data_IF_760529636685
#
_entry.id   IF_760529636685
#
_cell.length_a   1.000
_cell.length_b   1.000
_cell.length_c   1.000
_cell.angle_alpha   90.00
_cell.angle_beta   90.00
_cell.angle_gamma   90.00
#
_symmetry.space_group_name_H-M   'P 1'
#
loop_
_entity.id
_entity.type
_entity.pdbx_description
1 polymer ?
#
# COMPACT_ATOMS: atom_id res chain seq x y z
N UNK A 1 -16.06 20.28 -13.27
CA UNK A 1 -15.80 19.63 -11.66
C UNK A 1 -14.67 18.78 -11.14
N UNK A 2 -13.66 19.32 -11.05
CA UNK A 2 -12.30 18.06 -10.87
C UNK A 2 -13.52 17.61 -9.79
N UNK A 3 -12.74 16.19 -10.05
CA UNK A 3 -13.40 15.05 -8.82
C UNK A 3 -11.98 15.09 -7.97
N UNK A 4 -12.67 15.43 -6.63
CA UNK A 4 -11.41 14.96 -5.57
C UNK A 4 -11.66 13.86 -4.76
N UNK A 5 -11.91 13.04 -4.70
CA UNK A 5 -12.31 11.64 -4.54
C UNK A 5 -10.94 10.63 -4.79
N UNK A 6 -10.58 10.15 -2.94
CA UNK A 6 -9.72 9.16 -2.94
C UNK A 6 -9.86 7.77 -3.64
N UNK A 7 -9.18 7.17 -4.62
CA UNK A 7 -9.27 5.80 -4.65
C UNK A 7 -8.80 4.37 -3.29
N UNK A 8 -9.18 4.11 -2.81
CA UNK A 8 -8.63 2.86 -1.56
C UNK A 8 -8.60 1.84 -1.98
N UNK A 9 -7.45 0.52 -2.39
CA UNK A 9 -7.76 -0.73 -2.47
C UNK A 9 -7.83 -1.42 -0.73
N UNK A 10 -8.61 -2.50 -0.85
CA UNK A 10 -8.65 -2.77 0.81
C UNK A 10 -8.53 -4.19 0.29
N UNK A 11 -7.88 -5.27 1.31
CA UNK A 11 -7.66 -6.73 1.29
C UNK A 11 -9.33 -7.28 2.12
N UNK A 12 -9.09 -8.67 1.73
CA UNK A 12 -10.42 -8.96 2.25
C UNK A 12 -10.52 -9.62 3.41
N UNK A 13 -10.53 -8.27 4.42
CA UNK A 13 -10.44 -8.22 5.89
C UNK A 13 -11.96 -8.49 6.36
N UNK A 14 -12.10 -9.09 7.46
CA UNK A 14 -13.78 -8.57 8.14
C UNK A 14 -13.30 -7.86 9.43
N UNK A 15 -11.90 -7.44 9.71
CA UNK A 15 -12.15 -6.27 11.21
C UNK A 15 -12.30 -5.46 10.91
N UNK A 16 -13.12 -4.84 12.12
CA UNK A 16 -14.17 -3.51 12.31
C UNK A 16 -12.15 -2.02 11.44
N UNK A 17 -12.99 -1.49 10.61
CA UNK A 17 -12.19 -0.65 10.34
C UNK A 17 -12.32 0.82 11.53
N UNK A 18 -12.01 1.17 11.95
CA UNK A 18 -12.30 2.39 13.36
C UNK A 18 -11.63 2.97 13.06
N UNK A 19 -12.03 5.05 13.20
CA UNK A 19 -11.59 5.88 12.66
C UNK A 19 -10.05 6.15 12.57
N UNK A 20 -9.23 6.44 11.79
CA UNK A 20 -8.07 6.36 12.26
C UNK A 20 -7.47 5.58 10.69
N UNK A 21 -7.84 4.22 10.61
CA UNK A 21 -7.92 3.42 9.52
C UNK A 21 -7.81 3.74 8.18
N UNK A 22 -6.44 3.20 7.23
CA UNK A 22 -6.53 3.51 5.95
C UNK A 22 -7.69 3.48 5.00
N UNK A 23 -8.56 2.11 5.31
CA UNK A 23 -9.34 1.35 4.75
C UNK A 23 -11.04 2.13 5.55
N UNK A 24 -10.99 2.76 6.45
CA UNK A 24 -12.26 3.66 7.06
C UNK A 24 -12.03 5.06 5.47
N UNK A 25 -13.38 5.33 5.13
CA UNK A 25 -13.56 6.44 4.68
C UNK A 25 -13.49 7.72 5.45
N UNK A 26 -13.82 7.83 6.64
CA UNK A 26 -13.79 8.73 7.48
C UNK A 26 -12.86 9.01 8.16
N UNK A 27 -11.47 8.36 7.69
CA UNK A 27 -10.88 8.87 7.83
C UNK A 27 -10.00 10.24 6.98
N UNK A 28 -10.38 10.07 5.71
CA UNK A 28 -10.12 11.43 4.75
C UNK A 28 -10.75 12.76 5.33
N UNK A 29 -10.54 13.83 4.83
CA UNK A 29 -11.14 14.96 4.54
C UNK A 29 -11.86 14.90 2.99
N UNK A 30 -11.18 14.30 2.21
CA UNK A 30 -12.11 14.15 1.12
C UNK A 30 -13.19 12.98 0.89
N UNK A 31 -14.17 13.09 -0.36
CA UNK A 31 -14.58 11.34 -0.75
C UNK A 31 -13.66 10.06 -0.54
N UNK A 32 -14.12 9.28 -0.55
CA UNK A 32 -13.48 8.29 -0.83
C UNK A 32 -14.37 7.12 -1.41
N UNK A 33 -13.63 6.31 -1.98
CA UNK A 33 -13.75 4.93 -2.88
C UNK A 33 -13.05 3.71 -2.48
N UNK A 34 -14.11 3.16 -1.70
CA UNK A 34 -13.13 1.51 -1.29
C UNK A 34 -13.35 0.20 -2.63
N UNK A 35 -12.11 0.12 -2.93
CA UNK A 35 -12.44 -1.38 -3.56
C UNK A 35 -11.61 -2.68 -2.83
N UNK A 36 -12.31 -3.16 -2.24
CA UNK A 36 -12.35 -4.72 -2.29
C UNK A 36 -11.81 -5.72 -3.11
N UNK A 37 -10.73 -5.99 -2.39
CA UNK A 37 -10.44 -7.02 -3.64
C UNK A 37 -10.40 -8.60 -3.27
N UNK A 38 -11.44 -9.24 -3.67
CA UNK A 38 -12.27 -10.68 -3.06
C UNK A 38 -11.03 -11.53 -3.14
N UNK A 39 -10.83 -12.04 -2.27
CA UNK A 39 -10.27 -13.79 -2.14
C UNK A 39 -8.58 -13.10 -1.66
N UNK A 40 -8.31 -11.74 -1.47
CA UNK A 40 -6.85 -11.25 -0.91
C UNK A 40 -6.75 -11.22 0.67
N UNK A 41 -6.61 -12.40 1.01
CA UNK A 41 -6.52 -11.99 2.06
C UNK A 41 -4.34 -12.25 2.78
N UNK A 42 -4.39 -11.93 4.35
CA UNK A 42 -3.09 -11.60 4.59
C UNK A 42 -2.26 -12.01 3.86
N UNK A 43 -2.08 -13.43 4.25
CA UNK A 43 -1.39 -14.98 3.91
C UNK A 43 -1.09 -14.87 3.01
N UNK A 44 -2.09 -14.94 1.75
CA UNK A 44 -1.80 -14.37 0.32
C UNK A 44 -0.92 -13.75 -0.16
N UNK A 45 -0.99 -12.64 0.53
CA UNK A 45 -0.22 -11.31 0.22
C UNK A 45 0.77 -11.60 0.51
N UNK A 46 1.40 -12.25 1.99
CA UNK A 46 2.67 -11.94 2.66
C UNK A 46 3.68 -13.40 2.17
N UNK A 47 2.76 -14.12 1.19
CA UNK A 47 3.33 -15.11 0.47
C UNK A 47 4.55 -14.99 -0.41
N UNK A 48 5.54 -15.40 0.15
CA UNK A 48 6.60 -15.85 -1.28
C UNK A 48 6.26 -15.53 -2.64
N UNK A 49 5.64 -15.95 -3.30
CA UNK A 49 5.32 -15.44 -4.50
C UNK A 49 4.14 -15.32 -5.11
N UNK A 50 3.34 -14.21 -4.93
CA UNK A 50 2.20 -13.63 -5.03
C UNK A 50 2.04 -14.10 -6.26
N UNK A 51 0.85 -15.26 -6.20
CA UNK A 51 -0.10 -15.73 -7.35
C UNK A 51 -0.59 -14.25 -8.19
N UNK A 52 -0.08 -14.82 -9.81
CA UNK A 52 -0.54 -13.97 -10.32
C UNK A 52 -1.87 -13.63 -10.61
N UNK A 53 -2.42 -14.40 -10.28
CA UNK A 53 -4.17 -13.92 -9.95
C UNK A 53 -4.54 -13.32 -9.44
N UNK A 54 -3.71 -13.38 -7.98
CA UNK A 54 -3.85 -12.00 -7.05
C UNK A 54 -3.60 -11.02 -7.44
N UNK A 55 -2.51 -10.74 -8.23
CA UNK A 55 -1.91 -9.62 -8.64
C UNK A 55 -2.70 -9.13 -9.78
N UNK A 56 -3.23 -9.54 -10.79
CA UNK A 56 -4.03 -9.65 -11.81
C UNK A 56 -5.60 -8.50 -11.27
N UNK A 57 -6.13 -9.12 -10.07
CA UNK A 57 -7.31 -8.57 -9.19
C UNK A 57 -6.80 -7.20 -8.73
N UNK A 58 -5.99 -7.17 -8.24
CA UNK A 58 -5.30 -5.65 -7.98
C UNK A 58 -5.05 -4.93 -9.01
N UNK A 59 -4.76 -5.22 -10.00
CA UNK A 59 -4.40 -4.48 -11.05
C UNK A 59 -6.02 -4.26 -11.86
N UNK A 60 -6.93 -4.90 -11.80
CA UNK A 60 -8.47 -4.86 -11.77
C UNK A 60 -9.37 -3.78 -11.27
N UNK A 61 -8.80 -3.87 -9.93
CA UNK A 61 -9.04 -2.96 -8.94
C UNK A 61 -8.65 -1.60 -8.92
N UNK A 62 -7.74 -1.54 -9.25
CA UNK A 62 -6.91 -0.04 -10.02
C UNK A 62 -7.52 0.97 -10.74
N UNK A 63 -7.62 0.10 -11.92
CA UNK A 63 -8.14 0.16 -13.35
C UNK A 63 -9.73 0.40 -13.45
N UNK A 64 -10.15 -0.23 -12.17
CA UNK A 64 -11.68 0.23 -11.82
C UNK A 64 -12.15 1.51 -10.91
N UNK A 65 -11.18 1.90 -10.29
CA UNK A 65 -11.09 3.03 -9.28
C UNK A 65 -10.62 4.08 -10.07
N UNK A 66 -9.50 3.87 -11.64
CA UNK A 66 -9.73 5.30 -12.34
C UNK A 66 -10.70 5.64 -13.00
N UNK A 67 -11.40 4.31 -13.76
CA UNK A 67 -12.56 4.71 -14.06
C UNK A 67 -13.33 5.36 -13.87
N UNK A 68 -13.76 5.19 -12.24
CA UNK A 68 -14.11 6.35 -11.71
C UNK A 68 -13.89 7.15 -11.31
N UNK A 69 -12.85 7.89 -11.83
CA UNK A 69 -11.99 8.94 -11.82
C UNK A 69 -11.58 9.28 -10.23
N UNK A 70 -10.96 9.00 -9.80
CA UNK A 70 -10.40 9.20 -8.92
C UNK A 70 -9.09 9.68 -8.77
N UNK A 71 -8.49 10.42 -7.76
CA UNK A 71 -7.76 11.73 -7.85
C UNK A 71 -5.59 11.23 -7.82
N UNK A 72 -6.34 9.67 -7.70
CA UNK A 72 -4.94 8.91 -6.84
C UNK A 72 -5.09 7.21 -6.36
N UNK A 73 -4.77 6.59 -6.14
CA UNK A 73 -4.80 5.25 -5.53
C UNK A 73 -4.05 5.21 -3.98
N UNK A 74 -4.62 4.54 -3.07
CA UNK A 74 -3.94 3.97 -1.94
C UNK A 74 -4.50 2.72 -1.43
N UNK A 75 -3.51 2.03 -0.67
CA UNK A 75 -3.99 0.72 -0.17
C UNK A 75 -4.08 0.74 1.00
N UNK A 76 -4.65 -0.67 1.91
CA UNK A 76 -4.71 -0.65 3.66
C UNK A 76 -3.20 -1.29 3.95
N UNK A 77 -2.40 -1.90 3.08
CA UNK A 77 -1.53 -2.99 3.74
C UNK A 77 -0.14 -2.73 3.12
N UNK A 78 0.78 -2.46 4.20
CA UNK A 78 2.43 -2.39 3.86
C UNK A 78 3.08 -3.05 2.82
N UNK A 79 2.57 -4.21 2.88
CA UNK A 79 3.24 -5.05 2.11
C UNK A 79 2.94 -5.12 0.61
N UNK A 80 1.78 -4.29 0.19
CA UNK A 80 1.18 -4.03 -1.14
C UNK A 80 2.69 -3.07 -2.02
N UNK A 81 3.47 -2.69 -1.17
CA UNK A 81 5.16 -1.76 -1.69
C UNK A 81 5.36 -2.62 -2.91
N UNK A 82 5.09 -4.13 -2.65
CA UNK A 82 5.69 -5.09 -3.52
C UNK A 82 5.01 -4.63 -5.27
N UNK A 83 3.64 -4.41 -4.81
CA UNK A 83 3.02 -4.31 -6.30
C UNK A 83 3.09 -2.29 -6.44
N UNK A 84 3.85 -1.99 -6.36
CA UNK A 84 3.74 -0.23 -6.39
C UNK A 84 3.90 -0.10 -7.93
N UNK A 85 5.04 -0.87 -8.81
CA UNK A 85 5.27 -0.79 -10.07
C UNK A 85 4.86 -0.82 -11.12
N UNK A 86 3.77 -2.08 -10.44
CA UNK A 86 2.71 -2.84 -11.21
C UNK A 86 1.34 -2.19 -11.47
N UNK A 87 1.23 -1.43 -10.73
CA UNK A 87 0.08 -0.58 -10.39
C UNK A 87 0.12 0.52 -11.37
N UNK A 88 1.40 1.10 -11.01
CA UNK A 88 1.97 2.55 -11.63
C UNK A 88 1.79 2.58 -12.84
N UNK A 89 2.15 1.18 -13.40
CA UNK A 89 2.21 1.01 -15.03
C UNK A 89 0.99 0.78 -15.29
N UNK A 90 -0.19 0.62 -15.03
CA UNK A 90 -1.33 0.23 -15.56
C UNK A 90 -2.16 0.98 -15.69
N UNK A 91 -2.47 2.59 -14.54
CA UNK A 91 -3.24 3.62 -14.71
C UNK A 91 -1.98 4.68 -14.99
N UNK A 92 -2.76 5.90 -14.97
CA UNK A 92 -2.12 7.09 -15.41
C UNK A 92 -2.34 7.63 -14.05
N UNK A 93 -3.24 7.55 -12.89
CA UNK A 93 -3.01 8.10 -11.71
C UNK A 93 -2.25 7.68 -10.77
N UNK A 94 -1.35 8.85 -9.59
CA UNK A 94 -0.90 8.00 -9.13
C UNK A 94 -0.53 7.17 -7.88
N UNK A 95 -0.11 6.80 -7.53
CA UNK A 95 -0.56 5.12 -6.65
C UNK A 95 0.47 5.35 -5.29
N UNK A 96 -0.06 5.18 -4.27
CA UNK A 96 0.94 5.01 -3.17
C UNK A 96 0.29 3.79 -2.33
N UNK A 97 0.77 2.64 -3.15
CA UNK A 97 0.53 1.59 -2.23
C UNK A 97 1.16 1.17 -0.85
N UNK A 98 2.12 2.06 -0.26
CA UNK A 98 2.19 1.63 1.18
C UNK A 98 2.66 3.10 1.85
N UNK A 99 3.23 3.04 2.77
CA UNK A 99 3.63 4.14 3.71
C UNK A 99 4.85 3.78 3.71
N UNK A 100 5.70 2.63 3.36
CA UNK A 100 7.14 1.95 2.99
C UNK A 100 7.28 2.93 2.36
N UNK A 101 6.42 3.74 0.23
CA UNK A 101 7.27 4.48 0.20
C UNK A 101 8.12 5.95 0.57
N UNK A 102 7.52 6.40 1.70
CA UNK A 102 7.95 7.42 2.18
C UNK A 102 9.69 7.17 2.87
N UNK A 103 10.02 6.09 3.08
CA UNK A 103 11.02 5.88 3.62
C UNK A 103 12.61 6.34 2.68
N UNK A 104 12.45 6.52 1.46
CA UNK A 104 13.72 7.77 0.87
C UNK A 104 13.72 8.96 1.20
N UNK A 105 13.01 9.64 1.32
CA UNK A 105 12.53 10.70 2.07
C UNK A 105 13.11 10.91 3.71
N UNK A 106 12.21 10.00 4.30
CA UNK A 106 12.88 10.21 5.29
C UNK A 106 14.53 9.62 5.78
N UNK A 107 15.16 8.88 5.40
CA UNK A 107 16.63 8.43 4.95
C UNK A 107 17.53 10.22 4.53
N UNK A 108 16.69 10.52 3.25
CA UNK A 108 17.01 11.61 3.66
C UNK A 108 17.52 12.81 4.08
N UNK A 109 16.55 13.09 4.70
CA UNK A 109 16.97 14.40 5.71
C UNK A 109 16.99 14.13 7.53
N UNK A 110 17.33 12.81 7.53
CA UNK A 110 18.07 12.31 9.11
C UNK A 110 19.56 12.77 8.88
N UNK A 111 20.33 12.37 10.01
CA UNK A 111 21.20 12.51 10.20
C UNK A 111 22.13 11.43 10.05
N UNK A 112 23.22 10.96 9.42
CA UNK A 112 23.96 9.83 8.91
C UNK A 112 24.07 8.90 9.68
N UNK A 113 23.90 9.07 11.43
CA UNK A 113 24.37 8.32 12.12
C UNK A 113 23.24 7.89 12.96
N UNK A 114 21.67 8.20 12.33
CA UNK A 114 20.37 7.63 12.58
C UNK A 114 19.91 6.31 11.48
N UNK A 115 19.27 5.74 12.19
CA UNK A 115 18.84 4.86 11.83
C UNK A 115 17.42 4.77 11.48
N UNK A 116 16.39 4.27 10.78
CA UNK A 116 14.95 4.07 10.64
C UNK A 116 14.87 2.40 10.93
N UNK A 117 13.71 2.50 11.72
CA UNK A 117 13.20 1.34 12.43
C UNK A 117 12.18 1.23 11.45
N UNK A 118 11.67 -0.46 11.06
CA UNK A 118 10.59 -0.67 10.43
C UNK A 118 9.88 -1.61 11.36
N UNK A 119 8.98 -1.67 11.78
CA UNK A 119 8.11 -2.75 12.76
C UNK A 119 7.32 -3.06 11.75
N UNK A 120 6.98 -4.52 11.24
CA UNK A 120 6.40 -5.24 10.83
C UNK A 120 5.97 -6.47 11.36
N UNK A 121 4.78 -6.87 10.51
CA UNK A 121 4.20 -8.17 11.11
C UNK A 121 5.13 -9.38 10.57
N UNK A 122 5.84 -9.40 9.58
CA UNK A 122 6.96 -10.29 9.24
C UNK A 122 8.12 -9.88 8.52
N UNK A 123 9.11 -9.70 9.10
CA UNK A 123 10.04 -8.98 8.23
C UNK A 123 11.27 -10.30 7.46
N UNK A 124 10.74 -10.97 6.99
CA UNK A 124 11.42 -12.00 6.16
C UNK A 124 10.38 -11.90 4.55
N UNK A 125 9.50 -11.26 4.69
CA UNK A 125 8.62 -11.43 3.48
C UNK A 125 8.72 -9.50 3.22
N UNK A 126 8.98 -8.89 4.18
CA UNK A 126 9.12 -7.48 3.61
C UNK A 126 10.69 -6.96 3.00
N UNK A 127 10.69 -7.30 1.70
CA UNK A 127 12.03 -7.22 0.80
C UNK A 127 12.93 -5.97 0.81
N UNK A 128 12.96 -5.32 2.07
CA UNK A 128 13.83 -4.19 2.02
C UNK A 128 15.09 -4.41 2.32
N UNK A 129 15.84 -5.50 1.70
CA UNK A 129 17.07 -5.68 1.62
C UNK A 129 18.08 -4.70 0.51
N UNK A 130 18.39 -3.36 1.29
CA UNK A 130 19.47 -2.83 0.41
C UNK A 130 20.68 -2.63 1.52
N UNK A 131 21.56 -3.64 0.75
CA UNK A 131 23.33 -3.60 1.59
C UNK A 131 23.66 -1.76 1.31
N UNK A 132 23.93 -1.56 2.98
CA UNK A 132 24.35 0.25 2.90
C UNK A 132 22.79 1.02 3.09
N UNK A 133 22.36 0.90 3.82
CA UNK A 133 20.83 1.51 4.27
C UNK A 133 21.17 1.01 6.08
N UNK A 134 21.01 2.35 6.48
CA UNK A 134 20.79 2.27 8.01
C UNK A 134 19.17 2.08 8.42
N UNK A 135 18.84 1.37 7.78
CA UNK A 135 17.48 0.50 7.84
C UNK A 135 17.60 -0.65 8.67
N UNK A 136 16.68 -0.82 10.13
CA UNK A 136 16.54 -2.05 11.04
C UNK A 136 15.43 -2.19 10.45
N UNK A 137 14.96 -3.63 10.19
CA UNK A 137 13.59 -3.96 9.92
C UNK A 137 13.61 -4.81 11.00
N UNK A 138 12.46 -4.88 12.43
CA UNK A 138 12.47 -5.24 13.62
C UNK A 138 11.08 -6.12 13.38
N UNK A 139 11.05 -7.39 13.46
CA UNK A 139 10.16 -8.57 14.42
C UNK A 139 9.81 -8.17 15.39
N UNK A 140 8.19 -7.76 15.28
CA UNK A 140 7.55 -7.90 16.32
C UNK A 140 6.95 -9.24 17.41
#
# INVERSE_FOLDING_TARGET
MRSNTLGVIKLDTRFPRVLGDAGNPKSYPCAVRIKTVKGATVDKVLSENLEERLVNSFVKAAKSLEAQRVVGITTTCGFLVRLQNKLTRVVEKPVLSSSLLQLPLILSILPKRKIVCVITADSTKLALNKKGCTLWVCKT
#
